data_IF_499523314755
#
_entry.id   IF_499523314755
#
_cell.length_a   1.000
_cell.length_b   1.000
_cell.length_c   1.000
_cell.angle_alpha   90.00
_cell.angle_beta   90.00
_cell.angle_gamma   90.00
#
_symmetry.space_group_name_H-M   'P 1'
#
loop_
_entity.id
_entity.type
_entity.pdbx_description
1 polymer ?
#
# COMPACT_ATOMS: atom_id res chain seq x y z
N UNK A 1 -2.89 -61.31 7.36
CA UNK A 1 -2.90 -59.87 8.37
C UNK A 1 -2.54 -58.90 6.72
N UNK A 2 -3.29 -58.08 6.44
CA UNK A 2 -3.30 -57.23 5.54
C UNK A 2 -2.88 -55.73 5.91
N UNK A 3 -1.66 -55.20 5.71
CA UNK A 3 -1.31 -53.86 6.21
C UNK A 3 -2.25 -53.11 5.45
N UNK A 4 -2.74 -52.34 6.54
CA UNK A 4 -3.22 -51.02 6.24
C UNK A 4 -2.21 -49.79 5.76
N UNK A 5 -2.29 -49.45 4.52
CA UNK A 5 -1.33 -48.02 4.08
C UNK A 5 -2.07 -46.85 4.67
N UNK A 6 -1.47 -46.12 5.32
CA UNK A 6 -1.55 -45.10 6.15
C UNK A 6 -1.91 -43.75 4.77
N UNK A 7 -3.49 -43.28 5.06
CA UNK A 7 -3.80 -42.30 3.54
C UNK A 7 -2.81 -41.12 4.54
N UNK A 8 -2.68 -40.11 2.98
CA UNK A 8 -1.62 -39.14 3.21
C UNK A 8 -2.77 -38.17 2.95
N UNK A 9 -3.23 -37.75 4.16
CA UNK A 9 -4.05 -36.52 4.67
C UNK A 9 -3.22 -34.94 3.93
N UNK A 10 -3.48 -34.65 2.89
CA UNK A 10 -3.50 -33.05 1.67
C UNK A 10 -4.12 -32.39 3.38
N UNK A 11 -3.20 -32.27 4.00
CA UNK A 11 -3.63 -31.08 5.02
C UNK A 11 -3.45 -29.39 3.96
N UNK A 12 -4.33 -28.94 3.21
CA UNK A 12 -4.70 -27.65 2.44
C UNK A 12 -5.09 -26.65 3.38
N UNK A 13 -3.87 -26.32 3.96
CA UNK A 13 -3.95 -25.31 4.80
C UNK A 13 -3.77 -23.91 3.63
N UNK A 14 -4.20 -23.99 2.51
CA UNK A 14 -4.73 -22.83 2.02
C UNK A 14 -5.73 -21.96 2.35
N UNK A 15 -5.66 -20.43 3.47
CA UNK A 15 -6.31 -19.75 3.73
C UNK A 15 -7.56 -19.51 3.11
N UNK A 16 -8.91 -20.00 3.39
CA UNK A 16 -9.99 -19.98 3.28
C UNK A 16 -10.53 -18.47 3.15
N UNK A 17 -9.88 -17.44 3.14
CA UNK A 17 -10.29 -15.85 3.75
C UNK A 17 -10.94 -15.79 1.43
N UNK A 18 -11.75 -14.89 1.32
CA UNK A 18 -12.33 -14.83 -0.22
C UNK A 18 -11.16 -13.69 -0.70
N UNK A 19 -10.79 -14.09 -1.79
CA UNK A 19 -10.41 -13.59 -2.67
C UNK A 19 -11.23 -12.02 -3.07
N UNK A 20 -10.52 -11.19 -2.71
CA UNK A 20 -11.17 -9.66 -3.30
C UNK A 20 -12.04 -9.56 -4.39
N UNK A 21 -12.88 -8.73 -4.49
CA UNK A 21 -14.18 -8.29 -5.64
C UNK A 21 -13.15 -7.63 -6.54
N UNK A 22 -12.39 -7.89 -7.84
CA UNK A 22 -12.22 -6.92 -8.22
C UNK A 22 -13.16 -6.03 -9.09
N UNK A 23 -11.93 -5.07 -9.23
CA UNK A 23 -13.05 -3.69 -9.82
C UNK A 23 -12.37 -3.61 -11.37
N UNK A 24 -13.50 -3.90 -12.41
CA UNK A 24 -13.49 -2.98 -13.57
C UNK A 24 -12.54 -1.73 -14.12
N UNK A 25 -11.73 -1.70 -14.89
CA UNK A 25 -11.36 -0.01 -14.89
C UNK A 25 -12.18 0.48 -15.47
N UNK A 26 -13.33 0.53 -16.01
CA UNK A 26 -14.24 1.41 -16.52
C UNK A 26 -14.74 2.11 -15.14
N UNK A 27 -15.45 1.41 -14.41
CA UNK A 27 -15.79 1.66 -13.14
C UNK A 27 -14.86 2.19 -12.07
N UNK A 28 -13.46 2.19 -12.01
CA UNK A 28 -12.77 2.35 -11.05
C UNK A 28 -12.79 3.52 -10.45
N UNK A 29 -12.85 4.91 -11.23
CA UNK A 29 -13.14 6.31 -10.59
C UNK A 29 -14.44 6.17 -9.83
N UNK A 30 -15.82 5.43 -9.82
CA UNK A 30 -16.92 5.47 -9.79
C UNK A 30 -16.69 4.77 -8.35
N UNK A 31 -15.96 3.89 -8.16
CA UNK A 31 -15.54 2.97 -7.29
C UNK A 31 -15.05 3.45 -6.20
N UNK A 32 -14.08 4.37 -6.50
CA UNK A 32 -13.23 5.22 -5.46
C UNK A 32 -13.74 5.96 -5.03
N UNK A 33 -14.98 7.04 -5.76
CA UNK A 33 -15.63 8.02 -5.12
C UNK A 33 -16.72 7.31 -4.32
N UNK A 34 -17.37 6.25 -4.34
CA UNK A 34 -18.22 5.41 -3.85
C UNK A 34 -17.68 4.91 -2.34
N UNK A 35 -16.57 3.90 -2.48
CA UNK A 35 -15.82 3.05 -1.40
C UNK A 35 -14.87 3.60 -0.75
N UNK A 36 -14.39 4.85 -1.59
CA UNK A 36 -13.02 4.84 -0.92
C UNK A 36 -11.53 4.08 -0.81
N UNK A 37 -11.97 2.51 -1.87
CA UNK A 37 -10.78 1.47 -2.19
C UNK A 37 -11.53 0.93 -3.50
N UNK A 38 -9.97 0.53 -3.89
CA UNK A 38 -10.91 -0.43 -5.11
C UNK A 38 -9.31 -1.14 -5.22
N UNK A 39 -9.63 -2.79 -5.86
CA UNK A 39 -9.02 -3.39 -5.71
C UNK A 39 -8.52 -4.20 -7.26
N UNK A 40 -7.58 -4.13 -8.25
CA UNK A 40 -7.23 -4.41 -9.23
C UNK A 40 -6.83 -5.64 -9.65
N UNK A 41 -6.99 -6.92 -10.11
CA UNK A 41 -6.50 -8.22 -10.34
C UNK A 41 -4.67 -7.65 -11.24
N UNK A 42 -3.90 -8.52 -11.38
CA UNK A 42 -2.72 -8.56 -12.15
C UNK A 42 -3.17 -7.71 -13.48
N UNK A 43 -4.00 -8.12 -14.42
CA UNK A 43 -3.97 -8.06 -15.78
C UNK A 43 -4.49 -6.42 -15.72
N UNK A 44 -5.83 -5.81 -14.98
CA UNK A 44 -6.17 -4.52 -15.34
C UNK A 44 -5.32 -3.88 -14.25
N UNK A 45 -3.88 -4.12 -13.06
CA UNK A 45 -3.36 -3.34 -12.94
C UNK A 45 -2.06 -2.91 -13.77
N UNK A 46 -2.06 -3.74 -14.82
CA UNK A 46 -0.75 -3.65 -15.98
C UNK A 46 -1.73 -2.90 -16.84
N UNK A 47 -2.78 -3.39 -17.35
CA UNK A 47 -3.50 -1.97 -18.38
C UNK A 47 -3.79 -0.45 -17.57
N UNK A 48 -3.99 -0.57 -16.27
CA UNK A 48 -3.87 1.08 -15.75
C UNK A 48 -2.94 1.67 -15.52
N UNK A 49 -1.94 0.79 -15.41
CA UNK A 49 -0.29 0.89 -15.38
C UNK A 49 0.46 1.78 -17.04
N UNK A 50 -0.69 1.10 -17.72
CA UNK A 50 -0.31 1.40 -19.11
C UNK A 50 1.18 0.92 -19.85
N UNK A 51 1.42 -0.53 -19.36
CA UNK A 51 2.69 -1.54 -19.25
C UNK A 51 1.80 -3.12 -19.67
N UNK A 52 2.48 -3.23 -20.14
CA UNK A 52 1.94 -5.39 -19.76
C UNK A 52 2.81 -5.75 -18.57
N UNK A 53 2.12 -7.06 -17.97
CA UNK A 53 2.60 -7.50 -16.85
C UNK A 53 4.09 -7.78 -17.13
N UNK A 54 4.39 -8.85 -17.36
CA UNK A 54 5.63 -9.25 -18.16
C UNK A 54 7.10 -7.77 -17.66
N UNK A 55 6.47 -6.82 -18.00
CA UNK A 55 7.38 -5.32 -17.71
C UNK A 55 6.93 -5.11 -15.60
N UNK A 56 5.98 -5.24 -15.13
CA UNK A 56 6.20 -4.98 -14.44
C UNK A 56 7.29 -6.32 -13.37
N UNK A 57 7.31 -7.75 -14.31
CA UNK A 57 7.64 -8.64 -13.64
C UNK A 57 9.52 -8.54 -13.83
N UNK A 58 9.99 -7.54 -14.26
CA UNK A 58 11.73 -6.77 -14.51
C UNK A 58 11.45 -6.07 -12.88
N UNK A 59 10.71 -5.17 -12.22
CA UNK A 59 10.91 -5.34 -11.23
C UNK A 59 11.12 -6.14 -9.65
N UNK A 60 10.81 -7.35 -10.11
CA UNK A 60 10.37 -8.34 -8.99
C UNK A 60 12.13 -8.65 -8.28
N UNK A 61 13.27 -8.42 -9.04
CA UNK A 61 14.60 -9.34 -8.60
C UNK A 61 15.06 -7.95 -7.79
N UNK A 62 15.01 -6.54 -7.67
CA UNK A 62 15.07 -5.97 -6.62
C UNK A 62 14.44 -6.05 -5.23
N UNK A 63 14.03 -7.07 -5.04
CA UNK A 63 13.41 -7.41 -3.56
C UNK A 63 14.40 -8.65 -2.89
N UNK A 64 15.38 -8.79 -3.74
CA UNK A 64 16.44 -9.92 -2.96
C UNK A 64 17.77 -9.72 -2.37
N UNK A 65 17.73 -8.08 -2.28
CA UNK A 65 18.84 -7.74 -1.05
C UNK A 65 18.49 -6.35 -0.66
N UNK A 66 17.29 -6.32 -0.11
CA UNK A 66 16.65 -4.88 0.82
C UNK A 66 17.62 -5.05 1.93
N UNK A 67 17.70 -4.09 2.43
CA UNK A 67 18.59 -4.06 4.09
C UNK A 67 17.48 -3.81 4.81
N UNK A 68 17.63 -4.44 6.39
CA UNK A 68 16.91 -4.84 7.20
C UNK A 68 16.42 -3.18 7.80
N UNK A 69 15.37 -3.60 8.01
CA UNK A 69 14.57 -2.05 8.49
C UNK A 69 15.13 -1.82 10.19
N UNK A 70 15.63 -0.77 10.32
CA UNK A 70 16.26 -0.52 11.51
C UNK A 70 15.81 0.10 12.41
N UNK A 71 14.45 0.82 12.30
CA UNK A 71 13.67 1.87 12.95
C UNK A 71 11.87 0.99 13.18
N UNK A 72 12.52 -0.25 13.86
CA UNK A 72 11.34 -1.21 14.20
C UNK A 72 11.66 -1.13 15.92
N UNK A 73 10.24 -0.49 16.18
CA UNK A 73 10.44 -0.10 17.96
C UNK A 73 10.04 -1.36 18.76
N UNK A 74 9.09 -2.89 18.23
CA UNK A 74 8.63 -3.70 19.12
C UNK A 74 9.90 -4.78 18.60
N UNK A 75 11.42 -4.32 18.46
CA UNK A 75 12.99 -5.20 18.22
C UNK A 75 12.28 -6.45 17.31
N UNK A 76 11.43 -5.91 16.24
CA UNK A 76 11.95 -7.74 15.16
C UNK A 76 12.64 -7.13 14.09
N UNK A 77 13.14 -8.40 13.62
CA UNK A 77 14.30 -8.09 12.51
C UNK A 77 13.64 -9.07 11.21
N UNK A 78 12.01 -8.63 11.25
CA UNK A 78 11.05 -9.49 10.12
C UNK A 78 11.28 -8.64 8.83
N UNK A 79 10.92 -7.43 8.76
CA UNK A 79 10.51 -6.11 7.56
C UNK A 79 12.23 -6.01 7.13
N UNK A 80 12.17 -5.65 6.03
CA UNK A 80 13.32 -5.09 4.91
C UNK A 80 12.37 -4.16 3.47
N UNK A 81 13.18 -3.06 3.88
CA UNK A 81 12.57 -1.84 2.93
C UNK A 81 13.55 -1.49 2.29
N UNK A 82 13.13 -0.27 1.47
CA UNK A 82 13.61 0.30 0.76
C UNK A 82 12.86 1.80 0.80
N UNK A 83 13.40 3.06 0.38
CA UNK A 83 12.39 4.21 0.58
C UNK A 83 13.25 5.30 -0.55
N UNK A 84 12.30 5.68 -1.68
CA UNK A 84 12.90 7.10 -2.37
C UNK A 84 11.58 7.75 -2.79
N UNK A 85 11.93 9.01 -2.64
CA UNK A 85 10.85 10.37 -3.50
C UNK A 85 10.82 10.61 -4.72
N UNK A 86 9.57 11.12 -4.85
CA UNK A 86 9.41 11.40 -6.35
C UNK A 86 8.59 12.75 -6.60
N UNK A 87 8.55 13.17 -7.04
CA UNK A 87 7.62 14.57 -7.42
C UNK A 87 6.89 14.62 -8.97
N UNK A 88 5.71 14.76 -9.06
CA UNK A 88 4.77 14.55 -10.38
C UNK A 88 4.20 15.69 -10.92
N UNK A 89 4.87 16.51 -11.38
CA UNK A 89 4.04 17.75 -11.83
C UNK A 89 4.07 18.48 -13.03
N UNK A 90 3.16 18.76 -13.60
CA UNK A 90 3.12 18.98 -15.41
C UNK A 90 3.73 17.75 -15.99
N UNK A 91 2.59 17.09 -16.38
CA UNK A 91 3.02 15.57 -16.66
C UNK A 91 4.44 15.44 -16.78
N UNK A 92 5.44 15.52 -15.90
CA UNK A 92 6.86 15.07 -15.46
C UNK A 92 6.99 14.38 -14.13
N UNK A 93 7.77 13.14 -14.64
CA UNK A 93 8.01 12.59 -12.94
C UNK A 93 9.56 12.46 -12.52
N UNK A 94 9.93 13.08 -11.90
CA UNK A 94 11.38 13.43 -10.88
C UNK A 94 11.29 13.04 -9.28
N UNK A 95 12.56 12.01 -9.69
CA UNK A 95 13.27 11.82 -8.26
C UNK A 95 13.83 13.07 -7.54
N UNK A 96 13.26 13.06 -6.45
CA UNK A 96 13.91 14.24 -5.59
C UNK A 96 15.24 13.71 -5.07
N UNK A 97 15.94 14.70 -4.83
CA UNK A 97 17.15 14.30 -3.33
C UNK A 97 16.62 13.18 -2.50
N UNK A 98 17.09 12.43 -1.45
CA UNK A 98 16.89 11.23 -0.92
C UNK A 98 16.44 12.03 0.49
N UNK A 99 16.22 11.63 0.90
CA UNK A 99 14.79 12.17 2.25
C UNK A 99 14.75 11.17 3.52
N UNK A 100 14.75 11.57 4.54
CA UNK A 100 13.92 10.92 5.40
C UNK A 100 12.10 10.61 5.58
N UNK A 101 12.00 9.77 5.65
CA UNK A 101 10.38 9.41 5.56
C UNK A 101 9.89 9.80 7.17
N UNK A 102 8.85 10.34 7.02
CA UNK A 102 8.80 11.00 8.12
C UNK A 102 6.86 11.00 8.39
N UNK A 103 6.04 10.40 9.54
CA UNK A 103 4.84 10.35 9.64
C UNK A 103 4.70 10.86 10.91
N UNK A 104 2.92 11.25 11.10
CA UNK A 104 2.67 12.38 12.58
C UNK A 104 2.23 10.73 13.16
N UNK A 105 2.53 11.36 14.84
CA UNK A 105 2.01 10.25 15.82
C UNK A 105 0.61 9.97 15.44
N UNK A 106 -0.15 11.05 15.29
CA UNK A 106 -1.76 10.36 14.99
C UNK A 106 -2.08 9.22 13.87
N UNK A 107 -1.29 8.87 13.06
CA UNK A 107 -1.28 8.40 11.99
C UNK A 107 -0.46 7.19 12.07
N UNK A 108 0.39 7.12 12.93
CA UNK A 108 1.71 5.93 13.55
C UNK A 108 2.05 5.72 14.54
N UNK A 109 1.20 5.83 15.68
CA UNK A 109 1.76 5.68 17.32
C UNK A 109 2.82 5.23 17.34
N UNK A 110 2.78 3.84 16.85
CA UNK A 110 3.95 3.04 17.02
C UNK A 110 5.44 3.77 16.58
N UNK A 111 5.65 4.13 15.02
CA UNK A 111 6.51 4.63 15.08
C UNK A 111 6.77 6.02 14.22
N UNK A 112 5.67 6.66 14.55
CA UNK A 112 5.97 8.01 14.05
C UNK A 112 6.37 9.46 15.17
N UNK A 113 6.26 10.26 14.67
CA UNK A 113 7.36 11.73 15.21
C UNK A 113 8.56 11.55 15.33
N UNK A 114 9.04 10.32 14.22
CA UNK A 114 10.88 10.17 14.36
C UNK A 114 10.76 10.36 12.64
N UNK A 115 12.05 11.22 12.28
CA UNK A 115 12.71 10.81 10.78
C UNK A 115 13.23 9.46 10.89
N UNK A 116 13.09 9.04 9.84
CA UNK A 116 13.58 7.40 9.55
C UNK A 116 14.38 7.65 7.81
N UNK A 117 15.29 7.60 8.30
CA UNK A 117 16.46 7.82 6.95
C UNK A 117 16.42 6.38 6.65
N UNK A 118 16.24 5.22 5.59
CA UNK A 118 16.08 3.97 4.85
C UNK A 118 17.08 4.53 3.88
N UNK A 119 17.49 3.23 3.49
CA UNK A 119 18.42 2.90 2.04
C UNK A 119 17.19 3.70 1.02
N UNK A 120 18.09 3.96 -0.18
CA UNK A 120 17.09 4.53 -1.05
C UNK A 120 17.05 3.25 -2.35
N UNK A 121 16.40 3.57 -3.01
CA UNK A 121 16.09 2.61 -4.07
C UNK A 121 16.95 2.97 -4.87
N UNK A 122 17.46 1.36 -5.60
CA UNK A 122 18.54 0.85 -6.69
C UNK A 122 18.20 2.30 -7.91
N UNK A 123 19.16 2.75 -8.94
CA UNK A 123 18.84 3.21 -10.06
C UNK A 123 18.85 2.66 -11.10
N UNK A 124 19.25 1.41 -10.89
CA UNK A 124 18.77 0.55 -11.71
C UNK A 124 16.91 -0.32 -11.83
N UNK A 125 17.14 0.05 -10.58
CA UNK A 125 15.14 0.23 -10.66
C UNK A 125 14.87 1.18 -11.40
N UNK A 126 14.96 2.65 -10.79
CA UNK A 126 14.12 3.57 -10.52
C UNK A 126 13.94 4.32 -12.14
N UNK A 127 15.27 3.93 -12.85
CA UNK A 127 15.51 3.82 -14.53
C UNK A 127 15.03 2.83 -15.36
N UNK A 128 14.42 1.88 -14.90
CA UNK A 128 13.09 1.22 -15.86
C UNK A 128 12.31 1.36 -16.09
N UNK A 129 11.77 2.13 -17.53
CA UNK A 129 10.80 2.80 -18.57
C UNK A 129 8.91 2.21 -17.76
N UNK A 130 9.77 0.84 -17.13
CA UNK A 130 7.74 0.89 -16.34
C UNK A 130 8.24 1.13 -15.10
N UNK A 131 8.56 1.20 -14.10
CA UNK A 131 8.85 2.42 -13.38
C UNK A 131 8.19 3.64 -13.46
N UNK A 132 8.83 4.99 -13.98
CA UNK A 132 7.79 5.82 -14.73
C UNK A 132 7.15 6.17 -15.13
N UNK A 133 6.33 4.51 -16.10
CA UNK A 133 4.74 4.37 -16.24
C UNK A 133 3.77 4.04 -14.97
N UNK A 134 4.30 3.40 -14.03
CA UNK A 134 3.73 2.45 -13.15
C UNK A 134 3.15 4.25 -12.32
N UNK A 135 4.45 4.93 -11.99
CA UNK A 135 4.45 6.07 -10.81
C UNK A 135 3.46 7.21 -11.36
N UNK A 136 3.51 7.58 -12.65
CA UNK A 136 3.14 8.74 -13.83
C UNK A 136 1.50 8.12 -13.45
N UNK A 137 1.12 7.03 -13.72
CA UNK A 137 -0.35 6.31 -13.90
C UNK A 137 -0.98 6.63 -12.37
N UNK A 138 -0.17 6.50 -11.39
CA UNK A 138 -0.53 6.40 -10.31
C UNK A 138 -1.27 8.17 -10.30
N UNK A 139 0.03 8.99 -10.11
CA UNK A 139 -0.37 10.58 -9.95
C UNK A 139 -1.14 10.93 -11.10
N UNK A 140 -1.59 10.42 -12.20
CA UNK A 140 -2.57 10.84 -12.76
C UNK A 140 -3.97 10.43 -12.21
N UNK A 141 -3.86 9.04 -11.71
CA UNK A 141 -4.88 8.84 -11.38
C UNK A 141 -5.65 9.48 -10.38
N UNK A 142 -4.30 9.68 -9.24
CA UNK A 142 -4.74 10.99 -7.55
C UNK A 142 -5.12 12.36 -8.31
N UNK A 143 -4.79 12.47 -9.23
CA UNK A 143 -5.21 13.96 -10.08
C UNK A 143 -6.20 13.79 -10.62
N UNK A 144 -6.95 12.44 -11.21
CA UNK A 144 -8.59 11.96 -11.89
C UNK A 144 -9.40 12.24 -10.69
N UNK A 145 -8.93 11.10 -9.35
CA UNK A 145 -9.66 10.76 -8.23
C UNK A 145 -10.15 12.03 -7.33
N UNK A 146 -9.51 13.23 -7.43
CA UNK A 146 -9.37 14.86 -6.84
C UNK A 146 -9.92 15.36 -7.76
N UNK A 147 -10.34 15.56 -8.52
CA UNK A 147 -10.40 16.37 -9.91
C UNK A 147 -9.89 17.95 -9.98
N UNK A 148 -8.36 17.37 -10.07
CA UNK A 148 -7.24 17.94 -9.95
C UNK A 148 -5.99 17.79 -10.99
N UNK A 149 -6.72 18.24 -12.44
CA UNK A 149 -5.46 17.90 -13.34
C UNK A 149 -4.47 18.46 -13.54
N UNK A 150 -3.98 19.32 -12.40
CA UNK A 150 -2.60 20.02 -12.61
C UNK A 150 -2.39 20.14 -11.07
N UNK A 151 -2.58 18.93 -10.74
CA UNK A 151 -1.96 18.87 -9.02
C UNK A 151 -0.95 18.45 -9.17
N UNK A 152 0.15 19.10 -7.72
CA UNK A 152 1.44 18.58 -7.54
C UNK A 152 1.45 17.27 -6.69
N UNK A 153 1.89 16.19 -6.56
CA UNK A 153 1.76 15.16 -6.33
C UNK A 153 3.14 14.89 -5.86
N UNK A 154 3.45 14.96 -4.68
CA UNK A 154 4.78 14.09 -4.04
C UNK A 154 4.20 12.84 -3.80
N UNK A 155 4.90 11.53 -3.87
CA UNK A 155 5.23 10.42 -4.16
C UNK A 155 6.59 9.81 -3.12
N UNK A 156 5.65 8.96 -2.55
CA UNK A 156 6.79 8.31 -1.71
C UNK A 156 6.82 6.74 -2.05
N UNK A 157 8.04 6.03 -2.15
CA UNK A 157 7.31 4.48 -2.96
C UNK A 157 8.64 3.66 -1.87
N UNK A 158 8.02 3.03 -1.41
CA UNK A 158 8.61 1.94 -0.77
C UNK A 158 7.86 0.51 -0.76
N UNK A 159 9.39 -0.13 -1.27
CA UNK A 159 9.58 -1.58 -1.35
C UNK A 159 9.55 -2.05 0.07
N UNK A 160 8.60 -3.17 0.20
CA UNK A 160 9.08 -4.05 2.00
C UNK A 160 8.62 -5.02 1.54
N UNK A 161 9.63 -6.04 2.00
CA UNK A 161 9.38 -7.48 2.58
C UNK A 161 9.21 -8.14 3.87
N UNK A 162 8.12 -8.67 3.76
CA UNK A 162 8.26 -9.01 5.44
C UNK A 162 8.65 -10.48 5.09
N UNK A 163 9.69 -10.36 6.04
CA UNK A 163 10.79 -12.10 6.11
C UNK A 163 9.84 -12.76 7.31
N UNK A 164 9.45 -13.84 7.50
CA UNK A 164 8.80 -14.26 8.38
C UNK A 164 9.26 -15.89 8.79
N UNK A 165 10.62 -16.11 8.32
CA UNK A 165 11.24 -17.24 8.29
C UNK A 165 11.74 -17.76 9.66
N UNK A 166 11.95 -16.70 10.29
CA UNK A 166 12.49 -16.71 11.84
C UNK A 166 11.28 -17.13 12.97
N UNK A 167 10.13 -17.29 12.56
CA UNK A 167 8.34 -16.33 13.36
C UNK A 167 7.93 -15.86 12.66
N UNK A 168 6.93 -15.52 13.63
CA UNK A 168 5.57 -14.27 13.13
C UNK A 168 6.02 -12.71 12.20
N UNK A 169 5.54 -12.57 11.12
CA UNK A 169 5.93 -11.28 10.82
C UNK A 169 4.98 -10.42 10.16
N UNK A 170 5.07 -8.79 10.84
CA UNK A 170 3.63 -7.83 10.73
C UNK A 170 4.00 -7.14 10.23
N UNK A 171 3.41 -7.44 8.55
CA UNK A 171 3.34 -5.95 7.93
C UNK A 171 2.46 -4.46 8.52
N UNK A 172 1.69 -4.50 9.20
CA UNK A 172 1.38 -3.54 9.84
C UNK A 172 1.35 -3.69 11.53
N UNK A 173 2.48 -3.39 11.60
CA UNK A 173 2.76 -3.71 13.62
C UNK A 173 1.93 -2.83 14.35
N UNK A 174 1.52 -1.91 13.95
CA UNK A 174 0.70 -0.75 14.47
C UNK A 174 -0.83 -1.12 14.19
N UNK A 175 -0.90 -1.79 13.74
CA UNK A 175 -2.57 -2.36 13.35
C UNK A 175 -3.88 -1.39 12.21
N UNK A 176 -4.32 -1.71 12.57
CA UNK A 176 -5.53 -0.75 11.64
C UNK A 176 -5.06 0.92 11.54
N UNK A 177 -4.82 1.61 10.53
CA UNK A 177 -4.27 3.01 10.72
C UNK A 177 -5.02 3.47 9.07
N UNK A 178 -4.03 4.84 9.44
CA UNK A 178 -4.37 5.42 8.40
C UNK A 178 -2.77 5.87 7.90
N UNK A 179 -2.43 6.64 6.73
CA UNK A 179 -1.10 6.68 6.36
C UNK A 179 -0.78 8.42 6.68
N UNK A 180 -1.87 8.71 6.67
CA UNK A 180 -1.78 10.76 6.66
C UNK A 180 -1.53 11.26 5.20
N UNK A 181 -1.21 10.60 4.62
CA UNK A 181 -1.66 11.44 2.77
C UNK A 181 -2.81 11.09 2.38
N UNK A 182 -2.76 11.50 0.50
CA UNK A 182 -3.88 11.54 -0.25
C UNK A 182 -4.71 10.13 -0.62
N UNK A 183 -3.75 9.58 -1.19
CA UNK A 183 -4.18 8.24 -1.69
C UNK A 183 -2.92 7.29 -1.54
N UNK A 184 -3.21 6.09 -1.32
CA UNK A 184 -1.93 4.81 -1.29
C UNK A 184 -2.55 3.71 -2.35
N UNK A 185 -1.67 3.38 -2.65
CA UNK A 185 -1.73 1.78 -3.70
C UNK A 185 -0.79 1.40 -3.09
N UNK A 186 -1.02 -0.29 -2.90
CA UNK A 186 -0.61 -1.63 -2.15
C UNK A 186 -0.36 -2.63 -3.12
N UNK A 187 0.22 -2.73 -4.10
CA UNK A 187 0.73 -3.58 -4.82
C UNK A 187 1.20 -4.88 -4.06
N UNK A 188 0.66 -6.38 -4.51
CA UNK A 188 1.21 -7.54 -3.54
C UNK A 188 2.19 -7.79 -4.78
N UNK A 189 3.67 -8.25 -4.66
CA UNK A 189 4.54 -8.87 -5.89
C UNK A 189 4.95 -10.01 -5.56
N UNK A 190 4.71 -10.69 -3.88
CA UNK A 190 4.67 -12.03 -3.69
C UNK A 190 4.76 -12.73 -2.42
N UNK A 191 3.72 -13.77 -2.41
CA UNK A 191 3.63 -14.74 -1.25
C UNK A 191 4.55 -16.31 -1.62
N UNK A 192 5.40 -16.34 -0.52
CA UNK A 192 5.93 -17.61 -0.49
C UNK A 192 5.89 -18.05 1.03
N UNK A 193 5.29 -19.20 1.19
CA UNK A 193 5.21 -20.29 1.93
C UNK A 193 4.50 -19.56 3.34
N UNK A 194 3.57 -18.83 3.36
CA UNK A 194 2.79 -17.61 4.32
C UNK A 194 1.66 -18.55 4.37
N UNK A 195 1.03 -18.49 5.28
CA UNK A 195 -0.23 -18.06 6.06
C UNK A 195 -0.28 -16.96 6.64
N UNK A 196 -1.77 -16.24 6.34
CA UNK A 196 -2.76 -14.68 7.16
C UNK A 196 -1.77 -13.60 6.45
N UNK A 197 -1.97 -12.69 6.41
CA UNK A 197 -2.11 -11.39 5.82
C UNK A 197 -2.84 -11.13 5.03
N UNK A 198 -4.11 -11.11 5.73
CA UNK A 198 -5.64 -10.91 5.61
C UNK A 198 -5.49 -9.34 5.18
N UNK A 199 -6.04 -8.38 4.37
CA UNK A 199 -6.07 -7.31 4.47
C UNK A 199 -7.41 -6.81 4.88
N UNK A 200 -7.75 -5.82 5.66
CA UNK A 200 -9.15 -5.35 6.09
C UNK A 200 -9.21 -3.97 5.53
N UNK A 201 -10.26 -3.14 5.03
CA UNK A 201 -10.19 -1.99 5.03
C UNK A 201 -11.46 -1.73 5.83
N UNK A 202 -11.88 -0.55 6.16
CA UNK A 202 -12.49 0.12 7.36
C UNK A 202 -13.42 1.63 6.88
N UNK A 203 -14.38 1.50 6.79
CA UNK A 203 -14.87 2.78 6.21
C UNK A 203 -13.94 3.57 7.49
N UNK A 204 -13.48 5.05 7.54
CA UNK A 204 -12.96 5.79 8.25
C UNK A 204 -14.09 6.62 9.31
N UNK A 205 -15.27 6.53 8.73
CA UNK A 205 -16.49 7.34 9.46
C UNK A 205 -17.60 6.36 9.99
N UNK A 206 -17.25 5.18 9.47
CA UNK A 206 -18.70 4.18 9.33
C UNK A 206 -18.59 2.95 10.02
N UNK A 207 -19.30 2.09 10.56
CA UNK A 207 -19.26 0.42 10.59
C UNK A 207 -18.35 -0.35 9.57
N UNK A 208 -19.04 0.05 8.52
CA UNK A 208 -18.76 -0.79 7.25
C UNK A 208 -17.10 -1.23 6.79
N UNK A 209 -16.77 -2.52 6.61
CA UNK A 209 -15.50 -2.74 6.55
C UNK A 209 -15.68 -4.11 5.94
N UNK A 210 -14.63 -4.37 4.87
CA UNK A 210 -14.51 -5.68 4.29
C UNK A 210 -12.97 -6.11 4.11
N UNK A 211 -13.40 -7.47 4.20
CA UNK A 211 -11.68 -8.18 4.63
C UNK A 211 -11.25 -9.57 3.28
N UNK A 212 -10.44 -9.42 2.86
CA UNK A 212 -9.49 -10.37 1.49
C UNK A 212 -8.20 -10.24 2.14
N UNK A 213 -8.01 -11.34 0.84
CA UNK A 213 -6.31 -11.51 0.68
C UNK A 213 -6.03 -11.49 -0.82
N UNK A 214 -5.15 -10.43 -0.71
CA UNK A 214 -4.64 -10.42 -2.00
C UNK A 214 -3.26 -11.52 -2.18
N UNK A 215 -3.83 -12.54 -3.25
CA UNK A 215 -2.94 -13.47 -3.41
C UNK A 215 -2.19 -13.50 -5.05
N UNK A 216 -2.80 -13.05 -5.84
CA UNK A 216 -2.11 -12.96 -7.03
C UNK A 216 -0.92 -11.64 -7.21
N UNK A 217 0.34 -12.25 -7.52
CA UNK A 217 1.30 -11.29 -7.77
C UNK A 217 0.63 -10.29 -8.84
N UNK A 218 1.03 -8.23 -8.28
CA UNK A 218 0.51 -7.82 -9.22
C UNK A 218 -1.05 -7.11 -8.81
N UNK A 219 -1.28 -7.90 -8.22
CA UNK A 219 -2.62 -7.52 -7.49
C UNK A 219 -2.26 -6.28 -7.12
N UNK A 220 -3.49 -4.76 -7.25
CA UNK A 220 -3.07 -3.90 -6.33
C UNK A 220 -4.39 -3.54 -5.80
N UNK A 221 -4.52 -2.58 -4.26
CA UNK A 221 -5.37 -2.16 -3.47
C UNK A 221 -5.01 -0.60 -3.42
N UNK A 222 -5.60 0.34 -4.10
CA UNK A 222 -6.22 1.74 -4.20
C UNK A 222 -7.01 1.86 -3.14
N UNK A 223 -6.25 3.01 -2.35
CA UNK A 223 -7.00 3.87 -1.27
C UNK A 223 -6.96 5.16 -0.82
N UNK A 224 -8.43 5.68 -1.30
CA UNK A 224 -8.42 7.13 -0.72
C UNK A 224 -8.34 7.52 0.93
N UNK A 225 -7.16 8.05 1.52
CA UNK A 225 -6.55 7.73 3.11
C UNK A 225 -7.04 7.94 3.76
N UNK A 226 -8.15 9.45 3.11
CA UNK A 226 -8.83 10.62 3.75
C UNK A 226 -10.41 9.54 4.56
N UNK A 227 -10.62 8.63 3.93
CA UNK A 227 -11.64 7.70 3.41
C UNK A 227 -11.45 6.34 4.32
N UNK A 228 -10.26 5.72 4.51
CA UNK A 228 -10.73 4.20 4.88
C UNK A 228 -8.86 4.28 5.93
N UNK A 229 -9.44 3.34 6.67
CA UNK A 229 -8.49 2.39 8.02
C UNK A 229 -8.08 1.39 6.93
N UNK A 230 -7.26 1.11 7.19
CA UNK A 230 -6.82 -0.54 6.72
C UNK A 230 -5.30 -0.88 7.57
N UNK A 231 -5.31 -2.40 7.17
CA UNK A 231 -4.49 -2.94 7.87
C UNK A 231 -4.46 -4.52 7.37
N UNK A 232 -3.21 -4.93 7.36
CA UNK A 232 -2.88 -6.53 6.97
C UNK A 232 -2.62 -7.34 7.94
N UNK A 233 -3.18 -8.15 8.42
CA UNK A 233 -2.90 -9.32 9.70
C UNK A 233 -1.45 -9.76 9.83
N UNK A 234 -1.11 -10.69 10.81
CA UNK A 234 0.05 -10.61 10.55
C UNK A 234 0.71 -12.14 9.77
N UNK A 235 1.62 -12.28 9.63
CA UNK A 235 2.15 -13.82 8.75
C UNK A 235 2.64 -14.70 9.64
N UNK A 236 2.21 -15.90 9.04
CA UNK A 236 3.19 -16.99 9.40
C UNK A 236 3.86 -17.63 8.95
N UNK A 237 4.66 -18.11 8.80
CA UNK A 237 5.50 -19.66 7.78
C UNK A 237 4.72 -20.46 7.65
N UNK A 238 5.05 -21.35 6.82
CA UNK A 238 4.65 -22.46 6.10
C UNK A 238 5.69 -23.50 5.82
N UNK A 239 7.30 -22.83 6.15
CA UNK A 239 8.37 -23.25 5.03
C UNK A 239 9.72 -22.05 6.04
N UNK A 240 11.18 -22.72 5.14
CA UNK A 240 12.29 -22.35 6.45
C UNK A 240 12.58 -20.82 5.25
N UNK A 241 11.56 -20.71 3.85
CA UNK A 241 11.83 -19.78 3.56
C UNK A 241 10.28 -18.63 2.90
N UNK A 242 10.10 -17.73 3.86
CA UNK A 242 8.28 -17.63 3.82
C UNK A 242 8.48 -15.98 4.19
N UNK A 243 7.91 -15.19 3.22
CA UNK A 243 7.58 -14.17 3.07
C UNK A 243 6.80 -13.41 2.44
N UNK A 244 6.23 -12.18 2.67
CA UNK A 244 5.41 -11.53 1.54
C UNK A 244 6.29 -10.01 0.80
N UNK A 245 6.25 -9.71 -0.38
CA UNK A 245 6.64 -9.03 -0.81
C UNK A 245 5.62 -8.11 -1.33
N UNK A 246 5.43 -6.81 -0.68
CA UNK A 246 4.67 -5.64 -1.73
C UNK A 246 5.68 -4.07 -1.78
N UNK A 247 4.71 -3.71 -2.59
CA UNK A 247 5.18 -2.12 -3.17
C UNK A 247 4.29 -1.47 -3.03
N UNK A 248 4.40 -0.45 -1.77
CA UNK A 248 3.46 0.94 -1.50
C UNK A 248 3.96 2.25 -1.86
N UNK A 249 3.09 2.56 -2.66
CA UNK A 249 3.05 4.09 -2.99
C UNK A 249 2.04 4.61 -2.49
N UNK A 250 2.59 6.19 -1.65
CA UNK A 250 1.59 7.21 -1.10
C UNK A 250 1.87 7.97 -1.71
N UNK A 251 0.60 8.87 -2.08
CA UNK A 251 0.77 10.05 -3.01
C UNK A 251 0.30 11.23 -1.95
N UNK A 252 0.64 12.12 -1.71
CA UNK A 252 0.15 13.80 -0.91
C UNK A 252 -0.13 14.99 -1.78
N UNK A 253 -0.47 15.72 -1.95
CA UNK A 253 -0.67 16.84 -2.82
C UNK A 253 0.08 18.46 -2.25
N UNK A 254 0.92 18.74 -2.61
CA UNK A 254 1.63 19.88 -2.54
C UNK A 254 3.06 19.69 -1.87
N UNK A 255 3.04 18.40 -0.98
CA UNK A 255 4.36 18.41 -0.31
C UNK A 255 4.25 17.02 -0.04
N UNK A 256 5.40 16.61 0.72
CA UNK A 256 5.83 15.24 1.48
C UNK A 256 5.71 15.77 3.05
N UNK A 257 5.20 14.33 3.58
CA UNK A 257 4.90 14.75 5.22
C UNK A 257 6.35 15.18 6.13
N UNK A 258 5.94 16.14 6.63
CA UNK A 258 6.93 16.53 7.82
C UNK A 258 6.81 17.17 9.14
N UNK A 259 7.72 17.75 10.01
CA UNK A 259 6.95 18.17 11.37
C UNK A 259 6.63 19.33 11.10
N UNK A 260 5.79 19.66 11.89
CA UNK A 260 4.65 20.59 11.89
C UNK A 260 3.76 20.77 10.82
N UNK A 261 3.41 19.91 9.94
CA UNK A 261 2.49 19.94 8.35
C UNK A 261 1.20 18.97 9.14
N UNK A 262 0.37 19.33 10.24
CA UNK A 262 -0.92 18.68 10.30
C UNK A 262 -1.77 18.72 9.24
N UNK A 263 -2.12 17.82 8.45
CA UNK A 263 -3.32 18.21 7.99
C UNK A 263 -4.28 18.66 8.07
N UNK A 264 -4.67 19.77 7.10
CA UNK A 264 -5.63 20.92 7.77
C UNK A 264 -6.96 19.89 7.03
N UNK A 265 -7.51 19.18 8.18
CA UNK A 265 -8.65 18.16 7.94
C UNK A 265 -9.99 19.71 8.38
N UNK A 266 -10.11 20.55 7.69
CA UNK A 266 -11.11 20.69 7.57
C UNK A 266 -12.11 20.85 6.34
N UNK A 267 -13.29 20.09 6.14
CA UNK A 267 -14.05 19.56 5.53
C UNK A 267 -14.57 21.16 4.81
N UNK A 268 -14.62 21.71 3.37
CA UNK A 268 -14.93 22.81 3.28
C UNK A 268 -16.78 22.40 2.94
N UNK A 269 -16.96 23.87 2.97
CA UNK A 269 -18.73 23.75 3.67
C UNK A 269 -19.70 22.96 3.75
N UNK A 270 -19.92 22.64 5.54
CA UNK A 270 -21.06 23.27 5.57
C UNK A 270 -21.75 23.99 5.60
N UNK A 271 -23.15 24.27 4.72
CA UNK A 271 -24.18 25.42 4.47
C UNK A 271 -24.32 25.74 6.05
N UNK A 272 -23.96 26.63 6.11
CA UNK A 272 -24.50 28.08 7.47
C UNK A 272 -26.14 27.98 7.37
N UNK A 273 -26.82 27.20 8.65
CA UNK A 273 -27.92 27.09 8.93
C UNK A 273 -28.30 28.55 9.25
N UNK A 274 -28.95 29.77 8.72
CA UNK A 274 -29.81 30.92 8.76
C UNK A 274 -30.73 30.65 9.75
N UNK A 275 -30.85 31.00 11.38
CA UNK A 275 -31.49 30.98 12.19
C UNK A 275 -32.49 32.15 11.76
N UNK A 276 -33.25 31.74 11.22
CA UNK A 276 -34.55 33.37 11.20
C UNK A 276 -35.07 33.17 12.84
N UNK A 277 -34.96 34.24 13.54
CA UNK A 277 -35.23 34.84 14.58
C UNK A 277 -36.87 35.52 14.13
N UNK A 278 -37.72 34.49 14.90
CA UNK A 278 -38.91 35.84 14.95
C UNK A 278 -39.35 36.42 15.93
N UNK A 279 -39.46 37.15 15.79
CA UNK A 279 -40.01 38.06 17.46
C UNK A 279 -41.60 37.67 17.17
#
# INVERSE_FOLDING_TARGET
MMGLKPEAVSNDLTSTWPEPQDTPLESLCHTMAHKGYAVLNPSAAALWAGCQLSELHALLPFWDHMPLDAHLKDGGSYRRRRHSCFEFHHDKLTQTLHRAHWQSLDYNALHGGMHRLFEPMSQDMVTLPVWTQLLTAFAQACSQWRNKPHAHWCIEAHPFRIDCSQGIGRPTPEGAHRDGVDFVAVFLLHRKNIIGGETRVFDAHGPQGERFTLQQPWSVLLLDDARVIHESTPIQPLGHIAHRDTLVLTARENAFQGPGQGLTDQPADAPASHHRSMA
#
